data_IF_927984810722
#
_entry.id   IF_927984810722
#
_cell.length_a   1.000
_cell.length_b   1.000
_cell.length_c   1.000
_cell.angle_alpha   90.00
_cell.angle_beta   90.00
_cell.angle_gamma   90.00
#
_symmetry.space_group_name_H-M   'P 1'
#
loop_
_entity.id
_entity.type
_entity.pdbx_description
1 polymer ?
#
# COMPACT_ATOMS: atom_id res chain seq x y z
N UNK A 1 19.38 -24.89 -5.37
CA UNK A 1 20.13 -23.62 -5.35
C UNK A 1 19.21 -22.88 -6.27
N UNK A 2 18.32 -22.22 -6.43
CA UNK A 2 17.29 -21.63 -7.71
C UNK A 2 17.52 -19.94 -7.37
N UNK A 3 17.98 -19.73 -8.91
CA UNK A 3 17.62 -17.91 -8.10
C UNK A 3 16.82 -17.78 -9.78
N UNK A 4 15.27 -17.15 -9.12
CA UNK A 4 14.64 -16.80 -10.24
C UNK A 4 14.84 -15.17 -10.68
N UNK A 5 15.21 -15.07 -11.94
CA UNK A 5 15.12 -13.89 -12.25
C UNK A 5 13.85 -13.47 -13.20
N UNK A 6 13.16 -12.69 -12.88
CA UNK A 6 11.70 -11.78 -13.55
C UNK A 6 11.56 -10.24 -13.96
N UNK A 7 11.56 -10.29 -15.36
CA UNK A 7 11.56 -8.99 -16.06
C UNK A 7 9.92 -8.65 -16.93
N UNK A 8 8.97 -7.87 -15.75
CA UNK A 8 8.14 -7.84 -16.28
C UNK A 8 8.33 -6.09 -16.67
N UNK A 9 7.66 -5.81 -17.94
CA UNK A 9 7.53 -3.88 -18.22
C UNK A 9 5.74 -3.51 -18.48
N UNK A 10 5.86 -2.82 -18.02
CA UNK A 10 4.00 -2.03 -18.30
C UNK A 10 4.20 -1.14 -19.88
N UNK A 11 3.99 -1.04 -20.13
CA UNK A 11 3.74 0.17 -21.39
C UNK A 11 2.47 0.72 -21.40
N UNK A 12 2.22 2.31 -20.83
CA UNK A 12 1.26 2.97 -20.94
C UNK A 12 1.36 4.23 -21.94
N UNK A 13 -0.20 3.82 -22.68
CA UNK A 13 -0.30 4.80 -23.75
C UNK A 13 -1.21 5.91 -23.44
N UNK A 14 -0.94 7.12 -22.92
CA UNK A 14 -1.96 8.26 -22.69
C UNK A 14 -1.64 9.31 -23.93
N UNK A 15 -3.09 9.46 -24.28
CA UNK A 15 -3.35 10.43 -25.69
C UNK A 15 -2.39 11.96 -25.31
N UNK A 16 -2.67 12.72 -24.07
CA UNK A 16 -2.14 13.48 -23.57
C UNK A 16 -0.82 13.99 -22.83
N UNK A 17 -0.45 12.54 -23.20
CA UNK A 17 1.16 12.71 -21.99
C UNK A 17 2.28 11.14 -22.86
N UNK A 18 1.54 10.98 -24.16
CA UNK A 18 2.60 9.40 -25.28
C UNK A 18 2.66 8.38 -23.93
N UNK A 19 3.70 8.14 -24.82
CA UNK A 19 4.17 6.53 -24.46
C UNK A 19 5.26 6.76 -23.33
N UNK A 20 4.57 5.74 -21.87
CA UNK A 20 5.45 5.66 -21.03
C UNK A 20 6.02 4.28 -20.62
N UNK A 21 7.34 3.63 -20.99
CA UNK A 21 7.76 2.62 -20.03
C UNK A 21 7.93 2.21 -18.75
N UNK A 22 7.18 1.02 -17.93
CA UNK A 22 7.52 1.38 -16.56
C UNK A 22 8.36 -0.38 -16.35
N UNK A 23 9.54 -0.26 -16.69
CA UNK A 23 10.37 -1.39 -16.51
C UNK A 23 10.69 -2.01 -14.87
N UNK A 24 10.44 -3.06 -14.60
CA UNK A 24 10.60 -4.13 -13.45
C UNK A 24 11.84 -5.22 -13.69
N UNK A 25 12.55 -5.58 -12.64
CA UNK A 25 13.18 -6.72 -12.34
C UNK A 25 13.12 -7.09 -11.15
N UNK A 26 13.09 -8.26 -10.98
CA UNK A 26 13.16 -9.13 -9.53
C UNK A 26 13.77 -10.14 -9.10
N UNK A 27 14.58 -10.38 -8.42
CA UNK A 27 15.41 -11.58 -8.05
C UNK A 27 15.02 -12.19 -6.22
N UNK A 28 14.91 -13.60 -6.80
CA UNK A 28 14.71 -14.41 -5.64
C UNK A 28 15.74 -15.55 -5.85
N UNK A 29 16.21 -15.85 -4.24
CA UNK A 29 17.42 -16.38 -4.15
C UNK A 29 16.74 -17.73 -3.07
N UNK A 30 17.08 -19.11 -3.06
CA UNK A 30 16.43 -19.62 -2.20
C UNK A 30 18.27 -20.00 -1.36
N UNK A 31 18.49 -19.37 -0.17
CA UNK A 31 19.43 -20.16 0.92
C UNK A 31 19.17 -21.43 1.45
N UNK A 32 17.58 -21.75 1.50
CA UNK A 32 17.65 -23.27 1.80
C UNK A 32 15.63 -23.32 1.52
N UNK A 33 15.21 -24.84 1.92
CA UNK A 33 13.93 -25.32 1.83
C UNK A 33 13.17 -24.17 2.70
N UNK A 34 13.21 -23.47 3.54
CA UNK A 34 12.59 -22.49 4.78
C UNK A 34 13.05 -21.07 4.01
N UNK A 35 13.66 -20.65 3.72
CA UNK A 35 14.60 -19.50 3.67
C UNK A 35 14.65 -19.06 2.34
N UNK A 36 14.07 -17.87 1.53
CA UNK A 36 13.98 -17.38 0.35
C UNK A 36 14.05 -15.82 0.76
N UNK A 37 15.26 -15.37 0.28
CA UNK A 37 15.53 -14.03 -0.11
C UNK A 37 14.99 -12.97 -0.95
N UNK A 38 14.84 -11.72 -1.67
CA UNK A 38 14.31 -11.05 -2.76
C UNK A 38 14.44 -9.70 -2.64
N UNK A 39 14.99 -9.39 -4.09
CA UNK A 39 15.17 -8.17 -4.21
C UNK A 39 14.16 -7.12 -5.17
N UNK A 40 13.84 -6.47 -5.36
CA UNK A 40 13.13 -5.83 -6.66
C UNK A 40 13.30 -4.38 -6.78
N UNK A 41 13.31 -3.87 -7.98
CA UNK A 41 13.59 -2.59 -8.39
C UNK A 41 12.11 -2.79 -9.63
N UNK A 42 11.60 -2.07 -9.53
CA UNK A 42 10.61 -1.13 -10.49
C UNK A 42 10.34 -0.09 -10.69
N UNK A 43 10.15 0.67 -11.71
CA UNK A 43 9.93 2.06 -11.99
C UNK A 43 8.22 1.64 -12.36
N UNK A 44 7.22 3.53 -12.06
CA UNK A 44 5.87 3.47 -12.18
C UNK A 44 5.68 4.85 -12.69
N UNK A 45 4.74 5.09 -13.63
CA UNK A 45 3.92 6.21 -14.24
C UNK A 45 2.80 6.16 -14.00
N UNK A 46 2.14 7.68 -13.53
CA UNK A 46 0.68 7.92 -13.14
C UNK A 46 0.68 9.02 -13.53
N UNK A 47 -0.55 8.75 -14.72
CA UNK A 47 -0.72 10.03 -15.48
C UNK A 47 -2.14 10.52 -14.57
N UNK A 48 -1.90 12.13 -14.73
CA UNK A 48 -2.86 12.91 -13.97
C UNK A 48 -4.51 12.56 -13.97
N UNK A 49 -5.33 12.44 -13.23
CA UNK A 49 -6.73 12.22 -13.40
C UNK A 49 -7.74 13.28 -14.34
N UNK A 50 -8.58 12.49 -15.26
CA UNK A 50 -9.88 13.88 -15.71
C UNK A 50 -10.10 14.53 -14.64
N UNK A 51 -10.64 14.15 -13.40
CA UNK A 51 -10.71 15.55 -12.33
C UNK A 51 -9.76 16.45 -11.83
N UNK A 52 -8.15 16.26 -11.73
CA UNK A 52 -7.06 16.66 -11.89
C UNK A 52 -6.81 17.61 -12.64
N UNK A 53 -7.47 17.70 -13.81
CA UNK A 53 -6.73 18.39 -15.10
C UNK A 53 -8.24 19.56 -15.59
N UNK A 54 -9.14 18.53 -15.38
CA UNK A 54 -10.14 19.50 -16.32
C UNK A 54 -11.35 19.88 -15.09
N UNK A 55 -11.43 19.92 -13.54
CA UNK A 55 -12.31 20.19 -12.65
C UNK A 55 -12.58 22.01 -13.10
N UNK A 56 -14.15 22.55 -12.57
CA UNK A 56 -14.00 23.65 -12.80
C UNK A 56 -13.49 24.48 -12.04
N UNK A 57 -13.33 23.63 -10.68
CA UNK A 57 -12.42 24.33 -9.36
C UNK A 57 -11.45 24.68 -8.91
N UNK A 58 -10.77 23.31 -9.35
CA UNK A 58 -9.63 22.67 -8.77
C UNK A 58 -8.41 21.96 -9.87
N UNK A 59 -8.93 22.21 -10.77
CA UNK A 59 -8.38 21.59 -12.06
C UNK A 59 -6.70 22.38 -12.45
N UNK A 60 -5.91 21.34 -12.86
CA UNK A 60 -4.69 22.31 -13.35
C UNK A 60 -4.34 21.56 -15.19
N UNK A 61 -5.01 22.06 -15.92
CA UNK A 61 -4.56 21.13 -17.52
C UNK A 61 -2.91 21.52 -17.45
N UNK A 62 -2.06 21.94 -16.61
CA UNK A 62 -0.70 22.10 -16.83
C UNK A 62 0.22 21.16 -15.82
N UNK A 63 -0.60 20.00 -15.12
CA UNK A 63 -0.20 18.65 -14.63
C UNK A 63 0.93 18.00 -14.99
N UNK A 64 2.26 17.46 -14.80
CA UNK A 64 2.91 17.06 -14.99
C UNK A 64 2.17 15.39 -14.52
N UNK A 65 2.97 14.10 -15.34
CA UNK A 65 2.63 12.74 -14.91
C UNK A 65 3.79 12.87 -13.51
N UNK A 66 2.90 11.65 -12.60
CA UNK A 66 4.00 11.65 -11.46
C UNK A 66 4.78 10.07 -11.92
N UNK A 67 6.14 10.38 -11.87
CA UNK A 67 7.35 9.15 -11.98
C UNK A 67 8.02 8.59 -10.63
N UNK A 68 8.34 7.31 -10.67
CA UNK A 68 9.25 7.55 -9.92
C UNK A 68 9.67 5.79 -10.15
N UNK A 69 10.63 5.40 -8.70
CA UNK A 69 10.80 3.90 -8.82
C UNK A 69 10.94 3.74 -7.30
N UNK A 70 11.12 2.51 -7.31
CA UNK A 70 10.60 1.76 -5.82
C UNK A 70 11.64 0.34 -5.60
N UNK A 71 12.62 0.52 -4.80
CA UNK A 71 13.27 -0.68 -4.32
C UNK A 71 12.59 -1.52 -3.09
N UNK A 72 12.49 -3.21 -3.39
CA UNK A 72 12.28 -3.58 -2.18
C UNK A 72 13.38 -4.60 -1.98
N UNK A 73 13.95 -5.14 -0.64
CA UNK A 73 14.54 -5.94 -0.06
C UNK A 73 13.68 -6.64 0.33
N UNK A 74 13.31 -8.02 1.33
CA UNK A 74 13.36 -9.10 1.63
C UNK A 74 13.43 -10.78 1.60
N UNK A 75 12.82 -10.90 2.92
CA UNK A 75 13.54 -12.17 3.47
C UNK A 75 11.60 -12.72 3.60
N UNK A 76 11.33 -13.93 2.94
CA UNK A 76 10.24 -15.35 3.67
C UNK A 76 11.00 -16.43 4.51
N UNK A 77 10.43 -16.38 5.49
CA UNK A 77 11.45 -17.96 5.98
C UNK A 77 9.74 -18.69 6.53
N UNK A 78 10.03 -20.15 6.50
CA UNK A 78 8.72 -21.21 7.23
C UNK A 78 9.86 -21.23 8.41
N UNK A 79 9.24 -21.13 9.55
CA UNK A 79 9.73 -21.82 11.12
C UNK A 79 8.28 -23.12 10.69
N UNK A 80 9.36 -24.26 10.57
CA UNK A 80 8.27 -25.41 10.85
C UNK A 80 7.22 -25.54 9.93
N UNK A 81 6.38 -26.17 9.93
CA UNK A 81 5.30 -26.28 9.10
C UNK A 81 3.76 -25.13 8.73
N UNK A 82 3.92 -24.47 9.92
CA UNK A 82 2.73 -24.22 10.26
C UNK A 82 3.03 -22.35 10.46
N UNK A 83 4.02 -21.74 10.18
CA UNK A 83 4.23 -20.64 10.33
C UNK A 83 5.24 -20.05 9.44
N UNK A 84 4.71 -19.10 9.02
CA UNK A 84 5.10 -18.48 7.22
C UNK A 84 5.12 -16.93 7.91
N UNK A 85 6.27 -16.66 7.32
CA UNK A 85 6.52 -15.34 7.92
C UNK A 85 7.39 -14.22 6.85
N UNK A 86 7.18 -13.19 6.22
CA UNK A 86 7.92 -12.15 5.86
C UNK A 86 8.17 -10.89 5.75
N UNK A 87 9.46 -10.39 5.84
CA UNK A 87 9.80 -9.30 6.50
C UNK A 87 10.49 -8.33 5.20
N UNK A 88 10.30 -7.48 4.78
CA UNK A 88 10.82 -6.55 3.85
C UNK A 88 11.01 -4.96 4.12
N UNK A 89 11.93 -4.47 4.11
CA UNK A 89 12.18 -2.63 3.67
C UNK A 89 12.11 -2.38 2.27
N UNK A 90 11.31 -1.39 1.67
CA UNK A 90 11.36 -0.58 0.79
C UNK A 90 11.37 1.09 0.33
N UNK A 91 12.15 0.98 -0.35
CA UNK A 91 11.90 2.98 -0.47
C UNK A 91 11.93 2.73 -2.01
N UNK A 92 10.78 3.99 -1.86
CA UNK A 92 10.47 4.72 -3.13
C UNK A 92 10.35 6.35 -3.37
N UNK A 93 10.68 6.81 -3.83
CA UNK A 93 11.00 7.58 -4.51
C UNK A 93 10.00 8.79 -5.72
N UNK A 94 9.15 9.28 -5.85
CA UNK A 94 7.94 9.89 -6.73
C UNK A 94 8.39 11.23 -6.96
N UNK A 95 8.79 11.98 -8.03
CA UNK A 95 8.81 13.02 -8.83
C UNK A 95 7.59 13.64 -9.19
N UNK A 96 7.56 14.67 -8.94
CA UNK A 96 6.37 15.45 -9.59
C UNK A 96 4.73 14.99 -9.24
N UNK A 97 4.92 14.74 -8.12
CA UNK A 97 3.74 14.31 -7.27
C UNK A 97 2.69 14.99 -6.93
N UNK A 98 1.51 14.63 -7.58
CA UNK A 98 0.26 15.38 -7.23
C UNK A 98 -0.40 15.65 -6.23
N UNK A 99 -0.61 16.40 -5.68
CA UNK A 99 -1.24 16.98 -4.40
C UNK A 99 -1.93 18.12 -4.62
N UNK A 100 -3.24 18.31 -3.94
CA UNK A 100 -3.88 19.41 -3.95
C UNK A 100 -3.06 20.51 -3.01
N UNK A 101 -3.27 21.39 -3.33
CA UNK A 101 -2.97 23.23 -2.64
C UNK A 101 -4.16 23.87 -2.05
N UNK A 102 -4.12 24.76 -0.64
CA UNK A 102 -5.21 25.63 -1.00
C UNK A 102 -4.58 26.70 -1.35
N UNK A 103 -4.84 27.76 -2.02
CA UNK A 103 -4.62 28.50 -2.42
C UNK A 103 -5.33 29.99 -2.01
N UNK A 104 -6.47 29.94 -1.54
CA UNK A 104 -6.94 30.89 -0.69
C UNK A 104 -7.97 30.25 0.56
N UNK A 105 -7.43 30.75 1.87
CA UNK A 105 -7.70 29.98 2.92
C UNK A 105 -8.94 30.97 3.38
N UNK A 106 -9.35 31.93 3.15
CA UNK A 106 -11.01 32.73 3.50
C UNK A 106 -11.61 31.95 2.63
N UNK A 107 -11.79 31.56 1.16
CA UNK A 107 -12.55 30.99 0.61
C UNK A 107 -12.44 29.47 0.08
N UNK A 108 -11.49 28.94 0.48
CA UNK A 108 -11.47 27.49 0.87
C UNK A 108 -11.16 27.02 -0.80
N UNK A 109 -10.37 27.66 -1.32
CA UNK A 109 -10.42 27.32 -2.28
C UNK A 109 -8.90 26.93 -2.49
N UNK A 110 -8.73 26.01 -3.92
CA UNK A 110 -7.15 25.34 -4.31
C UNK A 110 -7.14 24.99 -5.42
N UNK A 111 -6.11 24.19 -6.02
CA UNK A 111 -5.49 23.79 -6.80
C UNK A 111 -4.89 22.43 -7.00
N UNK A 112 -5.03 21.85 -8.16
CA UNK A 112 -3.61 20.44 -7.70
C UNK A 112 -2.77 20.83 -8.49
N UNK A 113 -1.35 20.72 -7.97
CA UNK A 113 -0.11 21.13 -8.42
C UNK A 113 0.77 19.95 -8.74
N UNK A 114 1.90 19.47 -8.93
CA UNK A 114 3.06 18.91 -8.95
C UNK A 114 3.60 19.47 -7.58
N UNK A 115 4.57 18.78 -7.17
CA UNK A 115 5.68 18.97 -6.01
C UNK A 115 6.59 17.80 -6.60
N UNK A 116 7.82 18.99 -6.13
CA UNK A 116 9.16 18.60 -6.74
C UNK A 116 9.57 16.93 -6.45
N UNK A 117 9.98 16.51 -5.22
CA UNK A 117 10.10 14.77 -4.82
C UNK A 117 9.68 14.50 -3.53
N UNK A 118 8.64 13.30 -3.55
CA UNK A 118 8.39 13.17 -2.23
C UNK A 118 9.07 11.56 -2.36
N UNK A 119 10.11 10.96 -0.99
CA UNK A 119 10.19 9.88 -0.73
C UNK A 119 10.13 8.79 0.68
N UNK A 120 9.33 7.87 0.10
CA UNK A 120 8.86 7.47 1.06
C UNK A 120 9.64 5.91 1.57
N UNK A 121 9.81 5.68 2.82
CA UNK A 121 10.75 4.42 3.42
C UNK A 121 9.76 3.87 4.12
N UNK A 122 10.09 2.29 4.27
CA UNK A 122 9.60 1.65 5.58
C UNK A 122 9.95 0.23 5.94
N UNK A 123 9.20 -0.58 6.18
CA UNK A 123 9.04 -2.14 7.23
C UNK A 123 7.96 -2.87 6.41
N UNK A 124 7.67 -3.50 5.93
CA UNK A 124 6.43 -4.47 6.20
C UNK A 124 7.25 -5.56 6.98
N UNK A 125 6.29 -5.96 7.87
CA UNK A 125 6.58 -7.26 9.12
C UNK A 125 5.43 -8.23 8.57
N UNK A 126 4.82 -9.72 7.90
CA UNK A 126 3.54 -10.16 7.68
C UNK A 126 4.28 -11.87 8.99
N UNK A 127 3.07 -12.01 9.72
CA UNK A 127 3.26 -13.38 9.79
C UNK A 127 1.70 -14.12 9.88
N UNK A 128 1.79 -15.67 9.25
CA UNK A 128 0.93 -16.28 9.24
C UNK A 128 0.75 -17.56 9.99
N UNK A 129 0.07 -18.08 11.36
CA UNK A 129 0.48 -19.04 11.33
C UNK A 129 -1.02 -20.03 11.11
N UNK A 130 -0.75 -21.59 11.17
CA UNK A 130 -1.68 -22.56 10.99
C UNK A 130 -1.70 -22.78 12.72
N UNK A 131 -3.33 -22.46 13.46
CA UNK A 131 -3.12 -23.13 14.94
C UNK A 131 -3.73 -24.33 14.95
N UNK A 132 -4.78 -24.67 14.08
CA UNK A 132 -5.42 -25.89 14.72
C UNK A 132 -5.76 -26.33 12.67
N UNK A 133 -5.93 -27.57 13.05
CA UNK A 133 -6.39 -27.75 11.27
C UNK A 133 -7.36 -27.20 10.27
N UNK A 134 -8.35 -26.31 11.09
CA UNK A 134 -9.55 -25.23 10.97
C UNK A 134 -9.49 -23.79 11.17
N UNK A 135 -8.17 -23.56 12.13
CA UNK A 135 -7.92 -22.14 12.37
C UNK A 135 -6.96 -21.45 12.18
N UNK A 136 -6.19 -20.81 11.32
CA UNK A 136 -5.37 -19.83 11.03
C UNK A 136 -5.02 -18.36 11.64
N UNK A 137 -4.24 -17.91 12.29
CA UNK A 137 -3.99 -16.40 12.19
C UNK A 137 -2.98 -16.12 11.40
N UNK A 138 -2.70 -14.31 11.37
CA UNK A 138 -1.70 -13.38 10.47
C UNK A 138 -2.11 -12.08 11.47
N UNK A 139 -0.73 -11.57 11.06
CA UNK A 139 -0.30 -10.35 11.84
C UNK A 139 0.23 -10.27 10.56
N UNK A 140 0.09 -8.53 10.22
CA UNK A 140 1.06 -7.85 9.90
C UNK A 140 1.00 -6.63 10.27
N UNK A 141 2.23 -5.68 10.34
CA UNK A 141 3.01 -4.73 10.28
C UNK A 141 3.75 -3.81 9.51
N UNK A 142 3.35 -2.71 9.12
CA UNK A 142 3.74 -1.90 8.06
C UNK A 142 3.90 -0.18 8.76
N UNK A 143 5.56 -0.30 8.85
CA UNK A 143 5.82 1.13 9.15
C UNK A 143 6.39 2.26 7.94
N UNK A 144 5.89 3.51 7.82
CA UNK A 144 5.88 3.92 6.75
C UNK A 144 6.52 5.58 7.27
N UNK A 145 8.08 5.71 6.81
CA UNK A 145 8.57 7.27 6.98
C UNK A 145 8.21 8.19 5.65
N UNK A 146 7.73 9.65 5.74
CA UNK A 146 7.61 10.30 4.65
C UNK A 146 8.43 11.29 4.23
N UNK A 147 9.17 11.07 3.97
CA UNK A 147 10.11 13.17 3.64
C UNK A 147 9.83 13.38 1.83
N UNK A 148 9.10 14.54 2.69
CA UNK A 148 8.74 15.27 1.73
C UNK A 148 8.79 16.51 1.53
N UNK A 149 9.39 17.62 0.26
CA UNK A 149 9.72 19.08 0.22
C UNK A 149 8.88 20.12 1.48
N UNK A 150 9.64 21.26 1.73
CA UNK A 150 8.43 21.71 2.56
C UNK A 150 7.28 21.98 2.25
N UNK A 151 7.31 22.33 1.13
CA UNK A 151 5.83 22.81 0.83
C UNK A 151 4.73 21.07 0.51
N UNK A 152 5.31 20.42 0.43
CA UNK A 152 4.18 19.65 0.62
C UNK A 152 4.43 18.92 1.98
N UNK A 153 5.09 19.09 2.50
CA UNK A 153 4.92 19.35 4.05
C UNK A 153 4.02 19.56 4.47
N UNK A 154 4.10 21.19 4.32
CA UNK A 154 2.87 22.34 4.44
C UNK A 154 1.35 21.65 4.01
N UNK A 155 1.23 21.23 2.98
CA UNK A 155 -0.07 20.97 2.34
C UNK A 155 -0.28 19.26 1.99
N UNK A 156 0.15 18.58 2.94
CA UNK A 156 0.33 17.26 3.43
C UNK A 156 -1.11 16.52 3.31
N UNK A 157 -1.64 15.49 2.92
CA UNK A 157 -3.59 14.91 3.14
C UNK A 157 -3.07 14.06 4.18
N UNK A 158 -2.32 13.37 4.25
CA UNK A 158 -2.09 13.02 5.81
C UNK A 158 -2.96 11.45 5.99
N UNK A 159 -2.68 11.10 4.53
CA UNK A 159 -3.65 9.52 4.63
C UNK A 159 -2.99 8.78 4.50
N UNK A 160 -1.41 8.74 4.52
CA UNK A 160 -0.50 7.47 5.05
C UNK A 160 -0.26 7.50 6.12
N UNK A 161 -0.65 6.47 6.96
CA UNK A 161 -0.55 6.32 8.44
C UNK A 161 1.22 5.84 8.92
N UNK A 162 1.43 6.53 9.82
CA UNK A 162 3.50 6.46 9.85
C UNK A 162 3.23 4.24 10.30
N UNK A 163 2.09 4.24 11.04
CA UNK A 163 1.99 2.64 11.17
C UNK A 163 0.78 2.02 11.00
N UNK A 164 0.51 0.97 10.36
CA UNK A 164 -0.98 -0.25 10.02
C UNK A 164 -0.31 -1.00 10.73
N UNK A 165 -1.45 -1.56 11.70
CA UNK A 165 -1.53 -2.96 11.91
C UNK A 165 -1.90 -3.56 11.30
N UNK A 166 -2.27 -4.96 10.57
CA UNK A 166 -3.63 -6.12 10.47
C UNK A 166 -3.50 -7.50 11.01
N UNK A 167 -4.48 -7.64 11.87
CA UNK A 167 -4.23 -8.78 12.50
C UNK A 167 -5.70 -9.81 12.09
N UNK A 168 -5.77 -10.99 11.89
CA UNK A 168 -6.54 -11.66 11.04
C UNK A 168 -6.85 -12.80 11.81
N UNK A 169 -8.09 -14.18 12.39
CA UNK A 169 -8.27 -14.75 12.48
C UNK A 169 -9.49 -15.62 11.11
N UNK A 170 -9.26 -16.74 10.39
CA UNK A 170 -9.63 -17.45 9.49
C UNK A 170 -9.74 -18.68 10.28
N UNK A 171 -11.38 -19.39 10.27
CA UNK A 171 -11.59 -20.53 10.65
C UNK A 171 -12.24 -20.90 9.82
N UNK A 172 -12.36 -22.33 9.42
CA UNK A 172 -12.76 -23.16 7.72
C UNK A 172 -12.72 -23.94 8.48
N UNK A 173 -13.91 -25.06 8.84
CA UNK A 173 -14.55 -26.56 8.38
C UNK A 173 -15.55 -26.89 7.40
N UNK A 174 -15.98 -28.15 7.27
CA UNK A 174 -17.08 -28.40 6.63
C UNK A 174 -18.33 -28.07 6.41
N UNK A 175 -18.31 -27.09 7.86
CA UNK A 175 -19.57 -26.44 7.75
C UNK A 175 -19.66 -24.46 7.57
N UNK A 176 -18.52 -24.66 8.45
CA UNK A 176 -18.20 -22.84 9.08
C UNK A 176 -17.43 -22.36 7.78
N UNK A 177 -16.97 -20.97 7.54
CA UNK A 177 -16.25 -20.25 7.05
C UNK A 177 -16.03 -18.96 7.58
N UNK A 178 -15.50 -18.83 8.56
CA UNK A 178 -15.82 -17.12 9.29
C UNK A 178 -13.93 -16.95 9.71
N UNK A 179 -14.64 -15.41 9.46
CA UNK A 179 -13.27 -14.43 9.24
C UNK A 179 -13.29 -13.53 10.42
N UNK A 180 -12.40 -13.22 11.00
CA UNK A 180 -12.45 -11.38 11.86
C UNK A 180 -10.95 -10.88 11.28
N UNK A 181 -11.18 -9.83 11.31
CA UNK A 181 -10.02 -8.71 10.92
C UNK A 181 -10.23 -7.40 11.45
N UNK A 182 -9.16 -7.68 11.91
CA UNK A 182 -8.77 -5.60 13.07
C UNK A 182 -8.12 -5.43 12.30
N UNK A 183 -7.96 -4.12 11.86
CA UNK A 183 -7.10 -2.83 11.48
C UNK A 183 -6.67 -2.03 12.21
N UNK A 184 -5.99 -1.54 12.42
CA UNK A 184 -5.25 -0.28 13.27
C UNK A 184 -4.58 0.67 12.60
N UNK A 185 -5.11 2.15 12.36
CA UNK A 185 -4.05 3.07 11.82
C UNK A 185 -3.61 4.04 13.00
N UNK A 186 -2.04 4.01 12.90
CA UNK A 186 -1.70 4.49 14.27
C UNK A 186 -0.86 6.01 13.55
N UNK A 187 -0.81 6.91 14.37
CA UNK A 187 0.20 7.87 14.66
C UNK A 187 -0.27 8.69 12.61
N UNK A 188 -1.33 8.69 12.55
CA UNK A 188 -1.93 9.66 10.94
C UNK A 188 -1.49 10.73 11.18
N UNK A 189 -0.85 11.41 10.34
CA UNK A 189 -0.44 12.81 10.12
C UNK A 189 -1.55 13.67 9.82
N UNK A 190 -1.71 15.03 10.60
CA UNK A 190 -3.32 16.02 10.23
C UNK A 190 -2.17 16.72 8.63
N UNK A 191 -3.69 17.60 8.49
CA UNK A 191 -2.85 18.67 7.89
C UNK A 191 -2.05 19.62 7.94
N UNK A 192 -1.18 20.59 7.27
CA UNK A 192 -0.27 20.93 8.15
C UNK A 192 -1.03 22.25 9.46
N UNK A 193 -2.08 22.77 9.12
CA UNK A 193 -2.82 23.65 9.92
C UNK A 193 -3.46 23.27 11.05
N UNK A 194 -3.40 21.89 11.36
CA UNK A 194 -4.02 21.07 12.47
C UNK A 194 -5.18 21.14 12.54
N UNK A 195 -6.54 21.38 11.49
CA UNK A 195 -7.54 22.03 11.42
C UNK A 195 -8.40 20.46 11.40
N UNK A 196 -8.03 19.51 10.64
CA UNK A 196 -8.49 18.32 11.14
C UNK A 196 -7.64 17.06 11.45
N UNK A 197 -6.65 17.51 12.94
CA UNK A 197 -6.04 16.15 13.68
C UNK A 197 -6.59 15.15 13.71
N UNK A 198 -5.23 14.08 12.95
CA UNK A 198 -6.22 12.79 12.33
C UNK A 198 -5.60 11.56 13.16
N UNK A 199 -6.55 11.37 14.41
CA UNK A 199 -6.57 10.35 15.33
C UNK A 199 -6.00 8.23 14.66
N UNK A 200 -5.51 7.87 15.77
CA UNK A 200 -5.59 6.70 15.57
C UNK A 200 -7.13 6.39 15.57
N UNK A 201 -7.23 4.91 14.94
CA UNK A 201 -8.08 4.32 15.34
C UNK A 201 -8.25 2.92 14.93
N UNK A 202 -9.02 2.08 15.54
CA UNK A 202 -9.07 1.10 14.92
C UNK A 202 -10.60 0.25 14.44
N UNK A 203 -10.88 -0.27 13.56
CA UNK A 203 -11.80 -1.08 12.68
C UNK A 203 -11.64 -2.64 13.14
N UNK A 204 -12.64 -3.24 12.84
CA UNK A 204 -12.57 -4.34 13.60
C UNK A 204 -14.24 -5.04 12.68
N UNK A 205 -13.76 -6.29 11.66
CA UNK A 205 -14.58 -6.41 10.28
C UNK A 205 -14.62 -8.16 10.47
N UNK A 206 -16.25 -8.57 10.79
CA UNK A 206 -16.44 -9.94 11.07
C UNK A 206 -17.36 -10.74 9.76
N UNK A 207 -16.81 -11.49 9.10
CA UNK A 207 -17.45 -12.19 8.91
C UNK A 207 -18.31 -13.71 8.83
N UNK A 208 -18.95 -14.33 8.82
CA UNK A 208 -19.49 -15.83 8.53
C UNK A 208 -20.15 -16.57 7.74
N UNK A 209 -20.13 -17.70 7.23
CA UNK A 209 -20.74 -18.59 6.14
C UNK A 209 -21.37 -19.59 6.82
N UNK A 210 -22.73 -20.42 6.81
CA UNK A 210 -22.66 -21.74 7.14
C UNK A 210 -23.22 -22.35 6.11
N UNK A 211 -22.69 -23.11 6.20
CA UNK A 211 -23.30 -24.32 4.95
C UNK A 211 -24.45 -24.96 5.64
N UNK A 212 -25.46 -24.92 5.45
CA UNK A 212 -26.86 -25.52 6.21
C UNK A 212 -26.61 -27.27 5.34
N UNK A 213 -26.57 -27.48 3.91
CA UNK A 213 -26.67 -28.65 3.42
C UNK A 213 -25.53 -27.88 2.04
N UNK A 214 -25.21 -29.12 1.71
CA UNK A 214 -24.43 -28.97 -0.39
C UNK A 214 -24.60 -27.76 -0.76
N UNK A 215 -25.73 -27.68 -1.03
CA UNK A 215 -26.57 -26.34 -2.36
C UNK A 215 -26.95 -24.86 -0.89
N UNK A 216 -27.10 -25.20 -0.11
CA UNK A 216 -27.48 -23.77 0.77
C UNK A 216 -26.37 -23.39 1.61
N UNK A 217 -25.56 -22.13 1.42
CA UNK A 217 -25.37 -21.47 2.52
C UNK A 217 -25.93 -20.46 2.96
N UNK A 218 -25.81 -20.11 4.50
CA UNK A 218 -26.33 -18.58 5.05
C UNK A 218 -25.11 -17.71 5.01
N UNK A 219 -24.66 -16.52 4.71
CA UNK A 219 -23.76 -15.59 5.01
C UNK A 219 -24.11 -14.27 5.65
N UNK A 220 -23.79 -13.68 6.71
CA UNK A 220 -23.47 -11.98 7.30
C UNK A 220 -22.34 -11.69 7.33
#
# INVERSE_FOLDING_TARGET
>A
MDCNIWYPRCVDHHSAFGTHTSPSISLGYDVNEKTNVYAAYKEYFLAPTPYQLFDGFNGNRNLKPETGHEFDLGVHHKFGKTWNSNLSFFSRSTKDKIGWVMTDPANFTGQYRNFDTEKARGINADVRKQLTNHLSARLGYTYTHIDATPTRKANRDGYVPKHAVNAGLDYNDAKWDAHLDIRGIINRPGTADNVFPRKTYWLADISANYRVRENVTIFG
#
